data_IF_654159536504
#
_entry.id   IF_654159536504
#
_cell.length_a   1.000
_cell.length_b   1.000
_cell.length_c   1.000
_cell.angle_alpha   90.00
_cell.angle_beta   90.00
_cell.angle_gamma   90.00
#
_symmetry.space_group_name_H-M   'P 1'
#
loop_
_entity.id
_entity.type
_entity.pdbx_description
1 polymer ?
#
# COMPACT_ATOMS: atom_id res chain seq x y z
N UNK A 1 -23.05 -5.89 23.03
CA UNK A 1 -21.91 -6.63 23.32
C UNK A 1 -21.10 -5.76 21.82
N UNK A 2 -19.67 -5.26 22.12
CA UNK A 2 -19.29 -4.91 20.75
C UNK A 2 -18.21 -5.49 20.31
N UNK A 3 -18.28 -6.16 18.82
CA UNK A 3 -17.22 -7.08 18.55
C UNK A 3 -16.30 -6.35 17.54
N UNK A 4 -15.11 -6.99 17.35
CA UNK A 4 -14.43 -6.05 16.18
C UNK A 4 -14.95 -7.10 14.60
N UNK A 5 -15.53 -6.28 13.72
CA UNK A 5 -15.44 -7.19 12.39
C UNK A 5 -14.20 -7.21 11.49
N UNK A 6 -13.45 -8.14 12.01
CA UNK A 6 -11.87 -8.36 11.64
C UNK A 6 -11.98 -9.30 10.03
N UNK A 7 -13.47 -9.81 10.11
CA UNK A 7 -13.72 -10.41 8.63
C UNK A 7 -13.61 -9.30 7.71
N UNK A 8 -13.29 -8.14 7.91
CA UNK A 8 -13.48 -7.27 7.08
C UNK A 8 -12.29 -6.46 6.77
N UNK A 9 -10.97 -7.00 7.19
CA UNK A 9 -9.90 -6.30 7.22
C UNK A 9 -8.70 -7.64 6.81
N UNK A 10 -8.13 -7.90 5.75
CA UNK A 10 -7.07 -8.61 5.11
C UNK A 10 -6.24 -7.76 5.15
N UNK A 11 -4.68 -8.85 5.74
CA UNK A 11 -3.59 -8.51 5.40
C UNK A 11 -3.12 -8.36 4.21
N UNK A 12 -2.15 -7.03 3.66
CA UNK A 12 -1.55 -7.09 2.33
C UNK A 12 0.25 -6.99 2.07
N UNK A 13 0.51 -6.33 2.72
CA UNK A 13 1.76 -6.38 2.73
C UNK A 13 2.39 -5.84 3.78
N UNK A 14 3.79 -6.42 4.34
CA UNK A 14 4.89 -5.88 4.87
C UNK A 14 6.42 -5.38 4.87
N UNK A 15 6.52 -3.90 4.75
CA UNK A 15 7.47 -3.51 4.13
C UNK A 15 8.62 -2.92 5.99
N UNK A 16 9.99 -3.27 5.60
CA UNK A 16 10.39 -2.97 6.77
C UNK A 16 11.61 -1.53 5.45
N UNK A 17 11.75 -0.60 6.39
CA UNK A 17 12.47 0.68 6.05
C UNK A 17 14.12 0.18 5.63
N UNK A 18 15.07 0.93 4.30
CA UNK A 18 15.73 -0.09 4.44
C UNK A 18 17.22 -0.05 5.77
N UNK A 19 17.74 -0.64 5.76
CA UNK A 19 18.57 -0.59 7.01
C UNK A 19 19.57 0.90 6.72
N UNK A 20 20.08 1.22 5.84
CA UNK A 20 20.87 2.57 5.98
C UNK A 20 20.13 4.08 5.68
N UNK A 21 18.78 3.73 6.18
CA UNK A 21 18.12 4.93 6.16
C UNK A 21 17.91 5.64 7.90
N UNK A 22 18.31 6.45 8.18
CA UNK A 22 18.42 7.11 9.40
C UNK A 22 17.13 7.09 10.36
N UNK A 23 16.18 6.83 9.76
CA UNK A 23 14.53 6.55 9.84
C UNK A 23 13.94 5.41 9.67
N UNK A 24 14.06 4.29 10.76
CA UNK A 24 13.22 3.27 10.06
C UNK A 24 11.85 2.72 10.44
N UNK A 25 10.83 2.58 9.84
CA UNK A 25 9.82 1.70 10.47
C UNK A 25 9.37 0.17 10.07
N UNK A 26 8.66 -0.75 10.85
CA UNK A 26 8.24 -2.14 10.83
C UNK A 26 6.82 -2.07 10.20
N UNK A 27 6.19 -1.28 8.93
CA UNK A 27 5.11 -1.29 8.44
C UNK A 27 4.28 -2.25 7.87
N UNK A 28 3.06 -3.14 8.97
CA UNK A 28 2.44 -3.86 7.84
C UNK A 28 1.06 -2.98 7.12
N UNK A 29 0.53 -2.98 5.99
CA UNK A 29 -0.53 -2.67 5.15
C UNK A 29 -1.52 -3.39 5.34
N UNK A 30 -2.78 -3.17 5.10
CA UNK A 30 -4.21 -3.83 5.26
C UNK A 30 -4.79 -3.06 4.35
N UNK A 31 -5.67 -4.01 3.67
CA UNK A 31 -7.47 -3.59 3.08
C UNK A 31 -7.90 -3.75 4.14
N UNK A 32 -9.10 -3.23 3.71
CA UNK A 32 -10.52 -3.11 4.51
C UNK A 32 -11.85 -2.71 3.74
N UNK A 33 -12.46 -3.43 3.71
CA UNK A 33 -14.15 -3.38 2.91
C UNK A 33 -14.85 -2.33 4.24
N UNK A 34 -15.50 -1.21 3.74
CA UNK A 34 -16.60 -0.47 4.50
C UNK A 34 -17.57 -0.74 4.65
N UNK A 35 -18.01 -1.04 5.17
CA UNK A 35 -19.45 -1.86 5.81
C UNK A 35 -20.19 -0.67 5.20
N UNK A 36 -21.75 -1.40 4.41
CA UNK A 36 -22.62 -0.63 3.92
C UNK A 36 -23.50 0.24 4.97
N UNK A 37 -23.72 1.55 4.45
CA UNK A 37 -24.44 2.61 5.72
C UNK A 37 -22.76 3.24 6.46
N UNK A 38 -22.05 2.74 6.75
CA UNK A 38 -21.17 3.57 7.42
C UNK A 38 -21.05 4.98 6.30
N UNK A 39 -21.35 6.43 7.22
CA UNK A 39 -20.21 7.53 6.67
C UNK A 39 -18.95 7.85 6.87
N UNK A 40 -17.97 8.26 6.42
CA UNK A 40 -16.98 8.06 6.37
C UNK A 40 -17.03 9.92 6.74
N UNK A 41 -16.18 10.38 7.82
CA UNK A 41 -16.03 11.82 8.33
C UNK A 41 -14.28 11.84 8.20
N UNK A 42 -14.06 13.44 7.74
CA UNK A 42 -13.20 13.77 7.08
C UNK A 42 -12.18 14.38 8.70
N UNK A 43 -11.83 13.86 9.24
CA UNK A 43 -10.98 13.90 10.57
C UNK A 43 -9.24 14.67 10.05
N UNK A 44 -9.22 15.53 9.99
CA UNK A 44 -7.53 15.70 9.59
C UNK A 44 -7.08 17.09 10.61
N UNK A 45 -6.28 16.48 11.76
CA UNK A 45 -5.06 17.26 12.18
C UNK A 45 -4.34 17.35 11.80
N UNK A 46 -3.83 16.42 11.57
CA UNK A 46 -2.48 15.65 11.09
C UNK A 46 -2.31 15.77 9.72
N UNK A 47 -2.96 15.93 8.77
CA UNK A 47 -3.18 16.30 7.00
C UNK A 47 -4.13 16.93 6.66
N UNK A 48 -3.00 17.76 5.49
CA UNK A 48 -3.48 19.08 5.15
C UNK A 48 -4.47 19.00 4.45
N UNK A 49 -4.28 17.61 3.29
CA UNK A 49 -5.62 17.30 2.60
C UNK A 49 -5.78 15.94 2.86
N UNK A 50 -6.92 15.35 2.59
CA UNK A 50 -7.84 14.01 2.86
C UNK A 50 -8.77 14.12 1.56
N UNK A 51 -8.89 13.04 0.88
CA UNK A 51 -9.51 12.41 -0.51
C UNK A 51 -10.40 11.06 -0.41
N UNK A 52 -11.39 10.68 -1.22
CA UNK A 52 -11.53 9.13 -1.75
C UNK A 52 -11.39 9.57 -3.19
N UNK A 53 -10.42 9.07 -3.50
CA UNK A 53 -10.04 8.73 -5.46
C UNK A 53 -10.01 7.15 -5.76
N UNK A 54 -10.45 7.01 -6.78
CA UNK A 54 -10.63 6.27 -7.72
C UNK A 54 -8.89 5.79 -7.56
N UNK A 55 -8.62 4.32 -7.52
CA UNK A 55 -6.97 3.82 -7.78
C UNK A 55 -6.17 3.85 -9.59
N UNK A 56 -7.68 4.26 -10.21
CA UNK A 56 -6.75 3.92 -11.81
C UNK A 56 -6.40 5.71 -12.17
N UNK A 57 -7.14 6.63 -11.23
CA UNK A 57 -7.32 8.05 -11.38
C UNK A 57 -5.76 8.38 -10.75
N UNK A 58 -5.70 7.87 -9.41
CA UNK A 58 -4.51 7.78 -8.47
C UNK A 58 -3.34 7.62 -9.46
N UNK A 59 -3.12 6.63 -9.92
CA UNK A 59 -1.98 5.79 -10.47
C UNK A 59 -1.60 6.78 -11.76
N UNK A 60 -2.79 7.21 -12.25
CA UNK A 60 -2.82 8.09 -13.69
C UNK A 60 -1.88 9.32 -12.75
N UNK A 61 -2.14 10.35 -12.17
CA UNK A 61 -1.20 10.87 -11.33
C UNK A 61 -0.39 10.67 -10.94
N UNK A 62 0.17 9.61 -10.52
CA UNK A 62 1.58 9.66 -9.75
C UNK A 62 1.99 9.29 -11.71
N UNK A 63 1.97 8.24 -12.56
CA UNK A 63 2.46 8.87 -13.98
C UNK A 63 2.66 9.80 -14.65
N UNK A 64 1.82 11.01 -14.25
CA UNK A 64 1.85 12.43 -14.53
C UNK A 64 2.86 13.20 -14.04
N UNK A 65 3.41 12.30 -12.92
CA UNK A 65 4.25 13.42 -11.85
C UNK A 65 3.80 14.42 -10.87
N UNK A 66 1.95 13.98 -11.08
CA UNK A 66 1.38 15.28 -10.24
C UNK A 66 1.34 15.37 -8.80
N UNK A 67 1.11 14.01 -8.38
CA UNK A 67 1.37 13.84 -6.30
C UNK A 67 2.42 12.75 -6.62
N UNK A 68 3.03 12.69 -5.63
CA UNK A 68 4.01 12.24 -4.99
C UNK A 68 3.87 11.39 -4.23
N UNK A 69 4.43 9.84 -4.13
CA UNK A 69 4.17 8.50 -3.13
C UNK A 69 5.50 7.97 -2.45
N UNK A 70 5.45 7.30 -1.40
CA UNK A 70 6.52 6.69 -1.09
C UNK A 70 6.57 5.02 -2.02
N UNK A 71 7.65 4.59 -2.24
CA UNK A 71 7.62 3.42 -3.21
C UNK A 71 6.73 2.35 -2.14
N UNK A 72 6.74 1.93 -1.18
CA UNK A 72 5.59 0.74 -0.12
C UNK A 72 4.44 1.26 -0.82
N UNK A 73 3.72 2.37 -0.42
CA UNK A 73 2.26 2.31 -1.32
C UNK A 73 1.96 2.56 -2.15
N UNK A 74 2.63 3.40 -3.64
CA UNK A 74 2.89 3.38 -4.75
C UNK A 74 2.71 1.87 -5.75
N UNK A 75 3.76 0.51 -5.26
CA UNK A 75 3.42 -0.52 -5.50
C UNK A 75 2.54 -1.45 -4.86
N UNK A 76 1.49 -1.21 -3.74
CA UNK A 76 0.48 -1.37 -2.75
C UNK A 76 -0.83 -1.07 -3.46
N UNK A 77 -1.14 0.30 -4.25
CA UNK A 77 -1.88 0.86 -5.00
C UNK A 77 -1.56 0.02 -6.60
N UNK A 78 -0.42 -0.01 -7.16
CA UNK A 78 -0.26 -0.76 -8.45
C UNK A 78 -1.24 -2.26 -8.11
N UNK A 79 -0.58 -3.01 -7.16
CA UNK A 79 -1.11 -4.56 -6.93
C UNK A 79 -2.81 -4.48 -6.92
N UNK A 80 -2.99 -3.55 -5.90
CA UNK A 80 -4.47 -3.45 -5.73
C UNK A 80 -5.42 -2.87 -7.29
N UNK A 81 -4.90 -2.04 -7.82
CA UNK A 81 -5.52 -1.72 -8.94
C UNK A 81 -6.07 -3.08 -9.99
N UNK A 82 -5.51 -3.94 -9.86
CA UNK A 82 -5.43 -5.22 -10.84
C UNK A 82 -7.30 -5.88 -9.97
N UNK A 83 -7.47 -5.43 -9.07
CA UNK A 83 -8.76 -6.14 -8.23
C UNK A 83 -9.76 -5.53 -8.17
N UNK A 84 -10.77 -6.32 -7.65
CA UNK A 84 -12.18 -5.33 -7.41
C UNK A 84 -12.65 -5.25 -5.79
N UNK A 85 -12.83 -4.46 -5.35
CA UNK A 85 -13.66 -4.50 -4.02
C UNK A 85 -14.47 -5.62 -3.90
N UNK A 86 -14.80 -6.56 -4.98
CA UNK A 86 -15.51 -7.96 -4.23
C UNK A 86 -14.05 -8.92 -4.00
N UNK A 87 -13.11 -9.20 -5.06
CA UNK A 87 -11.76 -9.75 -4.84
C UNK A 87 -10.95 -9.92 -4.05
N UNK A 88 -10.61 -7.76 -3.93
CA UNK A 88 -9.28 -7.92 -2.79
C UNK A 88 -9.44 -8.62 -1.43
N UNK A 89 -10.78 -9.10 -0.62
CA UNK A 89 -10.84 -9.85 0.68
C UNK A 89 -10.45 -11.19 0.89
N UNK A 90 -11.01 -11.91 -0.33
CA UNK A 90 -10.58 -13.20 -0.73
C UNK A 90 -8.94 -13.23 -1.00
N UNK A 91 -8.64 -12.69 -1.94
CA UNK A 91 -7.54 -12.91 -2.09
C UNK A 91 -6.35 -12.43 -1.11
N UNK A 92 -6.83 -11.55 -0.51
CA UNK A 92 -6.18 -11.48 0.82
C UNK A 92 -5.48 -12.74 1.71
N UNK A 93 -6.75 -13.30 2.35
CA UNK A 93 -7.15 -14.41 3.05
C UNK A 93 -5.44 -15.48 1.89
N UNK A 94 -4.95 -15.61 0.66
CA UNK A 94 -4.66 -16.16 -0.08
C UNK A 94 -3.04 -15.77 0.20
N UNK A 95 -3.17 -15.01 0.41
CA UNK A 95 -1.43 -14.26 0.43
C UNK A 95 -0.69 -14.41 1.60
N UNK A 96 0.71 -15.04 1.46
CA UNK A 96 1.54 -15.58 2.39
C UNK A 96 2.28 -14.29 2.13
N UNK A 97 2.60 -13.51 3.49
CA UNK A 97 2.74 -11.95 3.78
C UNK A 97 4.69 -12.50 4.80
N UNK A 98 5.04 -12.09 3.43
CA UNK A 98 6.54 -12.27 4.22
C UNK A 98 7.31 -10.51 4.27
N UNK A 99 8.19 -10.44 5.20
CA UNK A 99 8.70 -8.71 4.89
C UNK A 99 9.36 -8.24 4.02
N UNK A 100 9.40 -7.44 3.28
CA UNK A 100 10.07 -6.64 1.85
C UNK A 100 10.84 -6.20 3.01
N UNK A 101 12.44 -6.02 3.02
CA UNK A 101 13.62 -4.92 3.11
C UNK A 101 13.76 -4.63 1.97
N UNK A 102 14.04 -3.12 1.18
CA UNK A 102 14.60 -2.86 -0.11
C UNK A 102 15.93 -2.97 0.39
N UNK A 103 16.95 -2.92 -0.51
CA UNK A 103 18.74 -2.82 -0.84
C UNK A 103 18.28 -1.84 -1.46
N UNK A 104 19.66 -1.00 -1.43
CA UNK A 104 20.06 -0.32 -2.72
C UNK A 104 21.29 -1.30 -3.19
N UNK A 105 20.87 -0.71 -4.56
CA UNK A 105 21.49 -1.51 -5.63
C UNK A 105 22.29 -0.07 -6.78
N UNK A 106 23.57 -0.56 -7.59
CA UNK A 106 23.94 0.10 -8.91
C UNK A 106 23.91 -0.36 -9.89
N UNK A 107 23.03 -0.21 -10.52
CA UNK A 107 22.90 -0.73 -12.08
C UNK A 107 22.73 0.52 -13.03
N UNK A 108 23.58 0.07 -14.10
CA UNK A 108 23.70 1.23 -15.40
C UNK A 108 24.61 2.83 -14.73
N UNK A 109 24.94 3.08 -13.84
CA UNK A 109 25.82 3.86 -12.47
C UNK A 109 24.64 4.67 -12.25
N UNK A 110 23.45 3.86 -12.28
CA UNK A 110 22.02 4.53 -11.44
C UNK A 110 22.41 3.76 -9.80
N UNK A 111 21.34 4.51 -9.30
CA UNK A 111 21.17 3.65 -8.13
C UNK A 111 19.42 3.49 -8.18
N UNK A 112 19.23 1.91 -7.85
CA UNK A 112 17.92 1.84 -7.74
C UNK A 112 17.34 0.89 -6.33
N UNK A 113 16.50 1.22 -5.96
CA UNK A 113 15.83 0.20 -4.97
C UNK A 113 15.48 -0.86 -5.47
N UNK A 114 16.42 -2.35 -4.96
CA UNK A 114 15.82 -3.65 -4.91
C UNK A 114 15.25 -4.30 -4.15
N UNK A 115 13.97 -5.12 -4.46
CA UNK A 115 13.53 -6.25 -3.73
C UNK A 115 13.01 -7.29 -4.58
N UNK A 116 13.51 -8.54 -3.58
CA UNK A 116 13.12 -9.92 -4.38
C UNK A 116 11.42 -10.16 -5.01
N UNK A 117 10.90 -8.90 -4.73
CA UNK A 117 9.42 -9.03 -5.18
C UNK A 117 8.97 -8.59 -6.97
N UNK A 118 10.24 -7.23 -6.95
CA UNK A 118 9.83 -7.15 -8.56
C UNK A 118 10.27 -7.58 -9.97
N UNK A 119 10.64 -9.03 -9.81
CA UNK A 119 11.21 -10.42 -10.59
C UNK A 119 9.70 -10.30 -10.96
N UNK A 120 8.87 -10.06 -10.94
CA UNK A 120 7.07 -10.56 -11.06
C UNK A 120 6.49 -9.52 -11.08
N UNK A 121 6.48 -8.25 -11.30
CA UNK A 121 5.47 -7.19 -11.98
C UNK A 121 5.86 -6.40 -12.91
#
# INVERSE_FOLDING_TARGET
>A
RLVLRADLIGAWAHWITPAFEPKRFDTRFFVAALPAGQNIDSVNSEADHSSWIPLSELLSELASGSIAMLPPTMVTCQELSHLSTTTILPESERRTITPIEPRVVEADGQLWLETERWDHL
#
